data_IF_385547253891
#
_entry.id   IF_385547253891
#
_cell.length_a   1.000
_cell.length_b   1.000
_cell.length_c   1.000
_cell.angle_alpha   90.00
_cell.angle_beta   90.00
_cell.angle_gamma   90.00
#
_symmetry.space_group_name_H-M   'P 1'
#
loop_
_entity.id
_entity.type
_entity.pdbx_description
1 polymer ?
#
# COMPACT_ATOMS: atom_id res chain seq x y z
N UNK A 1 53.27 -38.86 -63.82
CA UNK A 1 53.33 -39.62 -62.56
C UNK A 1 52.37 -38.86 -61.75
N UNK A 2 51.04 -38.99 -62.10
CA UNK A 2 49.70 -38.06 -61.33
C UNK A 2 49.22 -37.84 -60.14
N UNK A 3 49.75 -36.77 -59.50
CA UNK A 3 49.34 -36.70 -57.60
C UNK A 3 47.86 -35.09 -57.78
N UNK A 4 47.05 -36.14 -57.53
CA UNK A 4 45.34 -35.60 -57.41
C UNK A 4 45.16 -34.43 -55.97
N UNK A 5 45.29 -33.79 -56.28
CA UNK A 5 45.15 -32.65 -54.68
C UNK A 5 43.04 -33.00 -54.40
N UNK A 6 43.22 -33.21 -53.45
CA UNK A 6 41.23 -33.44 -52.95
C UNK A 6 41.48 -32.00 -52.10
N UNK A 7 40.47 -31.26 -52.94
CA UNK A 7 39.84 -29.75 -51.91
C UNK A 7 39.18 -30.38 -51.75
N UNK A 8 39.18 -30.34 -49.65
CA UNK A 8 37.97 -30.01 -48.99
C UNK A 8 37.29 -29.24 -49.10
N UNK A 9 35.96 -29.02 -48.58
CA UNK A 9 35.58 -27.93 -49.04
C UNK A 9 34.61 -28.25 -47.19
N UNK A 10 35.27 -27.23 -46.41
CA UNK A 10 34.60 -27.29 -44.98
C UNK A 10 33.10 -26.15 -45.15
N UNK A 11 32.02 -26.86 -45.33
CA UNK A 11 30.87 -26.12 -45.05
C UNK A 11 30.70 -25.67 -43.87
N UNK A 12 30.75 -24.52 -43.34
CA UNK A 12 30.68 -23.98 -41.66
C UNK A 12 29.08 -23.96 -41.61
N UNK A 13 28.73 -24.54 -40.63
CA UNK A 13 27.20 -24.31 -40.44
C UNK A 13 27.00 -22.81 -39.45
N UNK A 14 26.47 -21.83 -39.82
CA UNK A 14 26.82 -20.70 -39.11
C UNK A 14 25.10 -20.53 -38.32
N UNK A 15 25.17 -21.47 -37.14
CA UNK A 15 24.06 -21.49 -36.25
C UNK A 15 23.76 -19.88 -35.84
N UNK A 16 22.95 -18.70 -36.17
CA UNK A 16 22.45 -17.79 -35.25
C UNK A 16 21.32 -18.26 -34.43
N UNK A 17 21.72 -17.88 -33.66
CA UNK A 17 21.04 -18.46 -32.06
C UNK A 17 20.44 -16.90 -31.87
N UNK A 18 19.72 -17.19 -31.89
CA UNK A 18 17.96 -16.13 -31.90
C UNK A 18 17.60 -16.54 -30.08
N UNK A 19 18.53 -15.28 -29.51
CA UNK A 19 18.58 -14.94 -28.24
C UNK A 19 17.20 -14.23 -28.44
N UNK A 20 16.25 -14.78 -27.50
CA UNK A 20 14.78 -14.40 -27.65
C UNK A 20 15.15 -13.60 -26.04
N UNK A 21 15.29 -12.15 -26.23
CA UNK A 21 15.48 -11.45 -25.00
C UNK A 21 13.61 -11.15 -24.50
N UNK A 22 13.93 -12.29 -23.18
CA UNK A 22 12.77 -12.33 -22.54
C UNK A 22 12.60 -10.76 -22.31
N UNK A 23 11.18 -10.63 -22.74
CA UNK A 23 11.08 -9.01 -21.85
C UNK A 23 10.69 -9.27 -20.51
N UNK A 24 11.75 -9.42 -19.56
CA UNK A 24 11.42 -9.11 -18.17
C UNK A 24 10.83 -8.10 -17.64
N UNK A 25 9.73 -7.46 -17.71
CA UNK A 25 8.95 -6.77 -17.27
C UNK A 25 9.82 -6.65 -15.90
N UNK A 26 10.34 -6.14 -15.33
CA UNK A 26 10.55 -5.99 -14.17
C UNK A 26 9.50 -5.30 -13.58
N UNK A 27 8.79 -6.46 -12.99
CA UNK A 27 7.58 -6.11 -11.84
C UNK A 27 8.56 -5.66 -10.48
N UNK A 28 8.71 -4.47 -10.56
CA UNK A 28 9.13 -3.96 -9.23
C UNK A 28 8.52 -4.33 -8.02
N UNK A 29 8.85 -5.35 -7.54
CA UNK A 29 8.58 -6.03 -6.35
C UNK A 29 7.94 -4.72 -5.35
N UNK A 30 6.91 -4.96 -4.84
CA UNK A 30 6.61 -3.82 -3.64
C UNK A 30 7.64 -4.77 -2.59
N UNK A 31 7.47 -3.43 -1.65
CA UNK A 31 8.35 -3.65 -0.34
C UNK A 31 7.59 -2.17 0.51
N UNK A 32 7.72 -2.11 1.94
CA UNK A 32 7.87 -0.95 2.50
C UNK A 32 8.49 -0.16 2.25
N UNK A 33 9.77 0.28 2.11
CA UNK A 33 10.17 1.43 1.68
C UNK A 33 9.87 2.03 0.07
N UNK A 34 9.18 1.34 -1.01
CA UNK A 34 8.54 1.41 -1.99
C UNK A 34 7.17 1.94 -1.48
N UNK A 35 6.32 1.68 -0.64
CA UNK A 35 5.33 2.43 0.32
C UNK A 35 5.56 3.26 0.64
N UNK A 36 6.94 3.88 1.01
CA UNK A 36 6.66 5.39 1.69
C UNK A 36 6.22 6.81 1.09
N UNK A 37 6.08 7.59 1.46
CA UNK A 37 5.33 8.86 1.06
C UNK A 37 3.84 8.89 1.87
N UNK A 38 3.40 10.04 1.40
CA UNK A 38 1.92 10.77 1.49
C UNK A 38 1.44 10.15 0.74
N UNK A 39 0.25 9.70 1.83
CA UNK A 39 -1.32 9.56 1.12
C UNK A 39 -2.88 9.53 1.57
N UNK A 40 -3.28 10.03 0.98
CA UNK A 40 -5.06 10.30 1.38
C UNK A 40 -5.93 9.51 1.24
N UNK A 41 -6.69 9.17 2.06
CA UNK A 41 -7.71 7.72 2.16
C UNK A 41 -8.87 8.37 2.92
N UNK A 42 -9.93 7.28 2.40
CA UNK A 42 -11.19 7.17 3.25
C UNK A 42 -11.47 5.69 3.83
N UNK A 43 -12.22 5.60 4.65
CA UNK A 43 -12.43 4.36 4.82
C UNK A 43 -14.38 4.33 5.77
N UNK A 44 -14.92 3.52 4.72
CA UNK A 44 -16.51 3.12 5.15
C UNK A 44 -17.06 1.43 5.83
N UNK A 45 -17.83 1.68 6.34
CA UNK A 45 -18.21 0.37 7.25
C UNK A 45 -19.30 0.77 7.81
N UNK A 46 -19.33 -0.79 8.93
CA UNK A 46 -20.29 -0.73 10.00
C UNK A 46 -19.03 -1.35 11.41
N UNK A 47 -19.66 -0.61 12.63
CA UNK A 47 -19.19 -1.36 13.74
C UNK A 47 -20.81 -2.15 14.49
N UNK A 48 -20.52 -3.13 14.93
CA UNK A 48 -21.16 -3.76 15.75
C UNK A 48 -21.37 -3.72 17.06
N UNK A 49 -22.24 -2.53 17.04
CA UNK A 49 -22.65 -2.19 18.95
C UNK A 49 -23.13 -3.21 19.66
N UNK A 50 -23.27 -3.41 21.28
CA UNK A 50 -24.25 -4.24 21.55
C UNK A 50 -25.88 -3.73 21.40
N UNK A 51 -26.01 -2.63 21.19
CA UNK A 51 -27.13 -1.94 20.25
C UNK A 51 -27.26 -1.66 19.06
N UNK A 52 -26.63 -2.83 18.44
CA UNK A 52 -27.08 -3.18 17.35
C UNK A 52 -25.99 -2.39 16.06
N UNK A 53 -26.26 -2.25 14.96
CA UNK A 53 -24.89 -1.99 13.75
C UNK A 53 -24.75 -0.41 13.60
N UNK A 54 -23.85 0.10 13.77
CA UNK A 54 -23.43 1.54 13.11
C UNK A 54 -22.73 1.84 12.07
N UNK A 55 -23.52 3.15 11.61
CA UNK A 55 -22.59 3.23 10.28
C UNK A 55 -21.37 4.42 10.67
N UNK A 56 -19.79 3.50 10.53
CA UNK A 56 -18.73 4.66 10.53
C UNK A 56 -17.99 4.83 8.74
N UNK A 57 -18.01 6.23 8.51
CA UNK A 57 -16.97 6.69 7.62
C UNK A 57 -15.96 7.46 8.09
N UNK A 58 -14.48 7.77 7.49
CA UNK A 58 -13.57 8.62 7.92
C UNK A 58 -13.10 9.12 6.66
N UNK A 59 -12.68 10.19 6.64
CA UNK A 59 -11.45 10.88 5.71
C UNK A 59 -9.95 11.40 6.23
N UNK A 60 -8.97 10.82 5.90
CA UNK A 60 -7.62 11.48 6.26
C UNK A 60 -6.43 11.58 5.50
N UNK A 61 -5.44 11.87 5.71
CA UNK A 61 -4.18 11.24 5.29
C UNK A 61 -3.10 10.91 6.22
N UNK A 62 -2.33 10.39 5.56
CA UNK A 62 -1.07 9.53 6.53
C UNK A 62 0.45 9.84 5.70
N UNK A 63 1.47 9.76 6.41
CA UNK A 63 2.69 9.79 5.90
C UNK A 63 3.26 8.20 6.20
N UNK A 64 3.88 7.62 5.25
CA UNK A 64 4.38 6.17 5.58
C UNK A 64 5.81 6.08 5.23
N UNK A 65 6.44 5.79 6.53
CA UNK A 65 8.17 6.00 6.58
C UNK A 65 8.90 4.84 5.77
N UNK A 66 9.85 4.54 5.51
CA UNK A 66 10.66 3.58 4.80
C UNK A 66 10.96 2.63 5.56
N UNK A 67 11.15 2.87 6.73
CA UNK A 67 11.48 1.76 8.60
C UNK A 67 9.74 1.20 9.04
N UNK A 68 9.07 1.79 8.04
CA UNK A 68 7.56 1.25 8.45
C UNK A 68 6.66 1.40 9.63
N UNK A 69 7.41 2.60 9.65
CA UNK A 69 6.72 3.99 10.85
C UNK A 69 5.53 4.72 9.61
N UNK A 70 4.48 4.92 10.45
CA UNK A 70 2.60 5.76 9.43
C UNK A 70 2.82 6.49 10.96
N UNK A 71 2.26 7.74 10.34
CA UNK A 71 1.94 9.19 11.36
C UNK A 71 0.90 9.55 10.27
N UNK A 72 -0.58 10.31 10.95
CA UNK A 72 -1.86 10.74 10.41
C UNK A 72 -2.79 11.50 10.93
N UNK A 73 -3.27 11.66 10.50
CA UNK A 73 -5.02 12.12 10.70
C UNK A 73 -6.26 11.69 10.38
N UNK A 74 -7.50 11.82 10.92
CA UNK A 74 -8.34 11.62 10.07
C UNK A 74 -9.68 12.73 10.88
N UNK A 75 -10.62 12.49 9.82
CA UNK A 75 -11.63 13.19 10.32
C UNK A 75 -12.99 12.02 10.39
N UNK A 76 -13.18 11.16 11.65
CA UNK A 76 -14.32 10.09 11.07
C UNK A 76 -15.59 10.25 11.57
N UNK A 77 -16.52 9.75 11.55
CA UNK A 77 -17.97 9.81 11.98
C UNK A 77 -18.57 8.51 12.64
N UNK A 78 -18.87 8.51 13.43
CA UNK A 78 -19.76 6.82 14.21
C UNK A 78 -21.15 7.65 14.52
N UNK A 79 -22.23 6.61 13.33
CA UNK A 79 -23.30 7.15 14.19
C UNK A 79 -24.02 8.53 13.99
N UNK A 80 -22.97 9.51 12.85
CA UNK A 80 -23.22 10.55 12.72
C UNK A 80 -22.46 11.58 14.19
N UNK A 81 -22.00 11.43 14.85
CA UNK A 81 -21.05 12.00 16.15
C UNK A 81 -19.40 11.90 15.12
N UNK A 82 -19.17 12.90 14.73
CA UNK A 82 -17.57 13.52 13.94
C UNK A 82 -16.77 13.46 14.97
N UNK A 83 -15.54 13.12 15.02
CA UNK A 83 -14.20 13.59 15.66
C UNK A 83 -13.15 13.57 14.52
N UNK A 84 -12.31 14.22 15.42
CA UNK A 84 -11.37 14.33 14.72
C UNK A 84 -10.00 13.57 15.78
N UNK A 85 -8.91 12.28 14.71
CA UNK A 85 -8.15 11.91 15.73
C UNK A 85 -6.80 11.83 15.13
N UNK A 86 -5.89 11.35 15.82
CA UNK A 86 -4.64 11.56 15.39
C UNK A 86 -4.28 10.05 15.21
N UNK A 87 -3.67 9.18 14.22
CA UNK A 87 -2.94 7.99 13.76
C UNK A 87 -1.79 8.30 14.30
N UNK A 88 -1.30 6.76 15.21
CA UNK A 88 0.04 6.44 15.19
C UNK A 88 0.10 5.11 15.00
N UNK A 89 1.20 4.26 14.30
CA UNK A 89 1.13 2.76 14.07
C UNK A 89 2.58 2.49 12.88
N UNK A 90 2.24 1.22 12.64
CA UNK A 90 3.20 0.36 11.87
C UNK A 90 2.77 -0.19 10.57
N UNK A 91 3.61 -0.30 9.42
CA UNK A 91 3.14 -1.11 8.20
C UNK A 91 4.76 -2.26 7.65
N UNK A 92 3.73 -3.40 7.14
CA UNK A 92 4.49 -3.85 6.39
C UNK A 92 4.24 -4.10 4.96
N UNK A 93 4.95 -4.18 3.84
CA UNK A 93 4.62 -4.76 2.40
C UNK A 93 5.18 -5.95 2.15
N UNK A 94 4.66 -6.92 1.27
CA UNK A 94 5.34 -8.17 1.23
C UNK A 94 5.56 -7.65 -0.49
N UNK A 95 7.04 -8.94 -1.01
CA UNK A 95 7.07 -8.41 -2.28
C UNK A 95 5.97 -8.87 -3.23
N UNK A 96 4.74 -9.63 -2.68
CA UNK A 96 3.43 -10.22 -3.70
C UNK A 96 2.41 -8.97 -3.30
N UNK A 97 2.87 -7.58 -2.97
CA UNK A 97 1.74 -6.24 -2.95
C UNK A 97 0.73 -6.71 -1.65
N UNK A 98 1.20 -7.61 -0.87
CA UNK A 98 -0.17 -7.89 0.38
C UNK A 98 1.05 -6.59 0.89
N UNK A 99 -0.10 -6.50 2.16
CA UNK A 99 0.78 -5.77 3.06
C UNK A 99 -0.02 -5.86 4.81
N UNK A 100 0.29 -5.29 5.73
CA UNK A 100 -0.48 -5.30 6.92
C UNK A 100 0.08 -3.89 7.56
N UNK A 101 -1.13 -3.70 8.29
CA UNK A 101 -0.87 -2.31 9.27
C UNK A 101 -1.60 -2.38 10.52
N UNK A 102 -1.03 -1.82 11.28
CA UNK A 102 -1.74 -1.66 12.93
C UNK A 102 -1.77 -0.16 13.06
N UNK A 103 -2.78 0.43 13.26
CA UNK A 103 -2.76 1.36 13.98
C UNK A 103 -3.38 1.44 15.58
N UNK A 104 -3.04 2.74 15.93
CA UNK A 104 -3.58 3.19 17.03
C UNK A 104 -4.03 4.88 16.85
N UNK A 105 -5.20 4.68 17.29
CA UNK A 105 -6.15 6.15 17.44
C UNK A 105 -6.24 6.84 18.80
N UNK A 106 -5.71 7.49 18.84
CA UNK A 106 -5.88 8.62 19.79
C UNK A 106 -6.71 10.11 19.25
N UNK A 107 -7.52 10.45 20.67
CA UNK A 107 -8.15 11.73 20.40
C UNK A 107 -7.00 13.28 20.57
N UNK A 108 -7.39 14.03 20.07
CA UNK A 108 -6.58 15.30 20.18
C UNK A 108 -5.64 15.81 21.55
N UNK A 109 -6.25 14.85 22.76
CA UNK A 109 -5.66 15.06 24.14
C UNK A 109 -4.74 13.57 24.16
N UNK A 110 -4.67 13.17 23.36
CA UNK A 110 -3.20 12.04 23.64
C UNK A 110 -3.65 10.95 24.26
N UNK A 111 -5.37 10.58 24.53
CA UNK A 111 -5.50 9.56 25.29
C UNK A 111 -5.86 8.07 23.96
N UNK A 112 -5.47 6.79 24.07
CA UNK A 112 -5.80 5.83 22.96
C UNK A 112 -7.09 5.55 23.35
N UNK A 113 -7.42 5.57 22.07
CA UNK A 113 -9.57 5.05 21.42
C UNK A 113 -9.60 3.94 21.32
N UNK A 114 -8.51 3.46 20.30
CA UNK A 114 -8.46 1.91 19.80
C UNK A 114 -6.95 1.41 19.09
N UNK A 115 -7.32 0.08 19.05
CA UNK A 115 -6.26 -0.39 18.07
C UNK A 115 -6.84 -0.85 16.89
N UNK A 116 -6.25 -0.87 15.50
CA UNK A 116 -6.69 -1.34 14.17
C UNK A 116 -6.05 -1.96 13.62
N UNK A 117 -5.82 -3.39 13.25
CA UNK A 117 -5.12 -4.16 12.63
C UNK A 117 -6.38 -4.25 10.98
N UNK A 118 -5.25 -4.14 10.42
CA UNK A 118 -5.59 -3.62 8.61
C UNK A 118 -4.92 -4.79 7.94
N UNK A 119 -5.46 -5.32 6.78
CA UNK A 119 -4.98 -6.72 5.87
C UNK A 119 -5.16 -5.16 4.64
N UNK A 120 -3.79 -4.70 3.63
CA UNK A 120 -3.77 -4.54 2.48
C UNK A 120 -3.62 -5.14 1.06
N UNK A 121 -3.80 -4.59 0.30
CA UNK A 121 -3.09 -4.98 -1.06
C UNK A 121 -3.14 -3.59 -1.95
N UNK A 122 -1.72 -3.49 -2.05
CA UNK A 122 -1.11 -2.91 -3.44
C UNK A 122 -1.42 -2.58 -4.80
N UNK A 123 -2.16 -1.71 -5.31
CA UNK A 123 -2.53 -1.62 -6.62
C UNK A 123 -1.72 -0.64 -7.14
N UNK A 124 -2.01 -0.54 -8.79
CA UNK A 124 -1.77 0.62 -9.43
C UNK A 124 -0.16 1.16 -9.04
N UNK A 125 1.24 0.23 -9.49
CA UNK A 125 1.98 -0.23 -9.00
C UNK A 125 2.69 0.75 -8.27
N UNK A 126 1.37 0.31 -7.32
CA UNK A 126 2.08 0.81 -5.84
C UNK A 126 1.84 2.45 -5.23
N UNK A 127 0.88 3.06 -5.93
CA UNK A 127 0.29 4.25 -6.13
C UNK A 127 -1.03 4.36 -5.58
N UNK A 128 -2.06 3.00 -5.42
CA UNK A 128 -2.72 3.26 -4.78
C UNK A 128 -2.70 1.77 -3.73
N UNK A 129 -4.09 1.71 -2.50
CA UNK A 129 -3.87 0.72 -1.73
C UNK A 129 -5.25 0.38 -1.51
N UNK A 130 -5.87 -0.79 -1.24
CA UNK A 130 -7.13 -1.44 -0.79
C UNK A 130 -6.60 -2.02 0.17
N UNK A 131 -7.67 -1.94 1.40
CA UNK A 131 -7.40 -2.53 2.98
C UNK A 131 -8.94 -2.79 3.52
N UNK A 132 -9.09 -4.11 4.95
CA UNK A 132 -10.26 -4.35 5.22
C UNK A 132 -9.30 -4.12 6.58
N UNK A 133 -10.52 -3.89 7.45
CA UNK A 133 -9.90 -3.96 8.79
C UNK A 133 -10.38 -5.38 9.60
N UNK A 134 -8.95 -6.30 10.20
CA UNK A 134 -8.92 -7.54 10.51
C UNK A 134 -9.28 -7.43 11.73
N UNK A 135 -9.07 -6.29 12.63
CA UNK A 135 -9.04 -6.11 14.39
C UNK A 135 -9.68 -5.02 14.53
N UNK A 136 -10.36 -4.91 15.61
CA UNK A 136 -10.36 -3.33 16.38
C UNK A 136 -10.44 -3.49 17.53
N UNK A 137 -10.21 -3.20 18.67
CA UNK A 137 -9.65 -3.43 20.25
C UNK A 137 -9.78 -2.41 20.61
N UNK A 138 -10.33 -2.10 21.27
CA UNK A 138 -10.81 -1.05 22.73
C UNK A 138 -9.14 -0.73 23.62
N UNK A 139 -9.25 0.05 24.52
CA UNK A 139 -7.76 0.40 25.72
C UNK A 139 -8.16 -1.06 26.68
N UNK A 140 -9.69 -1.11 26.91
CA UNK A 140 -9.39 -1.92 27.68
C UNK A 140 -9.79 -4.23 27.23
N UNK A 141 -8.65 -3.41 25.91
CA UNK A 141 -8.80 -5.24 25.38
C UNK A 141 -10.07 -5.49 24.95
N UNK A 142 -11.37 -4.70 25.36
CA UNK A 142 -12.54 -5.31 24.29
C UNK A 142 -12.02 -5.57 22.37
N UNK A 143 -12.52 -6.62 22.57
CA UNK A 143 -12.37 -6.53 20.75
C UNK A 143 -14.19 -6.08 20.10
N UNK A 144 -14.53 -5.27 19.30
CA UNK A 144 -15.46 -4.62 18.63
C UNK A 144 -15.93 -5.54 17.45
N UNK A 145 -16.43 -5.45 16.93
CA UNK A 145 -16.67 -6.47 15.69
C UNK A 145 -17.18 -5.05 14.64
N UNK A 146 -16.59 -5.36 13.28
CA UNK A 146 -16.59 -4.67 12.54
C UNK A 146 -16.42 -5.00 11.27
N UNK A 147 -17.48 -4.48 10.04
CA UNK A 147 -17.00 -4.39 8.81
C UNK A 147 -16.24 -3.05 8.16
N UNK A 148 -15.57 -2.96 7.55
CA UNK A 148 -15.05 -1.56 7.72
C UNK A 148 -13.73 -1.74 6.55
N UNK A 149 -13.54 -1.34 5.16
CA UNK A 149 -12.67 -1.18 4.20
C UNK A 149 -12.29 -0.25 3.88
N UNK A 150 -11.08 0.22 3.12
CA UNK A 150 -10.34 1.31 3.30
C UNK A 150 -9.92 1.76 2.08
N UNK A 151 -9.74 2.21 0.91
CA UNK A 151 -8.94 3.27 -0.06
C UNK A 151 -8.27 4.13 0.13
N UNK A 152 -7.19 4.14 -0.34
CA UNK A 152 -6.03 4.68 -0.57
C UNK A 152 -5.42 5.23 -1.21
N UNK A 153 -5.16 6.69 -1.65
CA UNK A 153 -4.15 6.80 -2.86
C UNK A 153 -2.82 7.64 -2.32
N UNK A 154 -1.73 7.60 -3.21
CA UNK A 154 -0.80 8.63 -2.96
C UNK A 154 -0.87 10.11 -3.41
N UNK A 155 -0.76 10.90 -2.56
CA UNK A 155 -0.68 12.10 -2.64
C UNK A 155 0.70 12.75 -3.69
N UNK A 156 0.43 12.98 -4.94
CA UNK A 156 1.27 13.90 -5.55
C UNK A 156 2.09 15.45 -5.13
N UNK A 157 3.39 15.19 -4.87
CA UNK A 157 4.16 16.36 -4.15
C UNK A 157 4.59 17.55 -4.99
N UNK A 158 3.73 17.31 -6.55
CA UNK A 158 3.66 18.35 -7.78
C UNK A 158 3.22 19.81 -7.12
N UNK A 159 3.03 20.44 -5.95
CA UNK A 159 2.53 21.25 -5.90
C UNK A 159 3.42 22.81 -5.45
N UNK A 160 4.68 22.50 -5.80
CA UNK A 160 6.10 23.71 -5.29
C UNK A 160 6.75 23.97 -6.26
N UNK A 161 6.29 23.95 -7.99
CA UNK A 161 7.27 25.02 -9.03
C UNK A 161 6.49 25.53 -10.39
N UNK A 162 5.08 26.03 -10.11
CA UNK A 162 4.32 26.58 -10.89
C UNK A 162 4.68 28.08 -10.78
N UNK A 163 5.60 28.75 -10.73
CA UNK A 163 6.20 30.24 -10.80
C UNK A 163 5.07 30.88 -11.50
N UNK A 164 4.47 31.54 -10.87
CA UNK A 164 3.03 32.77 -11.49
C UNK A 164 4.07 33.63 -12.06
N UNK A 165 4.78 33.84 -13.09
CA UNK A 165 5.80 35.08 -13.78
C UNK A 165 3.95 35.93 -14.45
N UNK A 166 3.88 36.83 -13.42
CA UNK A 166 3.60 38.16 -14.46
C UNK A 166 3.86 38.56 -15.20
#
# INVERSE_FOLDING_TARGET
>A
MSGRTLLSVFVGTLLLGVAAAADARDHRACSTARAAGEWGYTKTGTLVLPTGATLFASVGRFSLGPDGVMEGENNGSVGGHVSKDVLKGTFEVNPDCTGAMTIEVYDESGNLLRTIAMALVFVDDGRAARGIVTSLVLPNGASLPSIITADAKRLHRDYGNRGWSR
#
